data_IF_760361106831
#
_entry.id   IF_760361106831
#
_cell.length_a   1.000
_cell.length_b   1.000
_cell.length_c   1.000
_cell.angle_alpha   90.00
_cell.angle_beta   90.00
_cell.angle_gamma   90.00
#
_symmetry.space_group_name_H-M   'P 1'
#
loop_
_entity.id
_entity.type
_entity.pdbx_description
1 polymer ?
#
# COMPACT_ATOMS: atom_id res chain seq x y z
N UNK A 1 15.16 -17.60 -21.21
CA UNK A 1 15.20 -16.90 -19.60
C UNK A 1 15.24 -15.70 -19.14
N UNK A 2 16.22 -14.97 -20.14
CA UNK A 2 16.86 -13.54 -19.74
C UNK A 2 15.47 -12.15 -20.55
N UNK A 3 14.86 -12.69 -21.26
CA UNK A 3 13.44 -11.81 -21.58
C UNK A 3 12.69 -11.38 -20.52
N UNK A 4 12.78 -12.84 -19.40
CA UNK A 4 11.96 -12.68 -18.33
C UNK A 4 12.61 -12.26 -16.88
N UNK A 5 13.52 -12.53 -17.04
CA UNK A 5 14.88 -11.53 -16.48
C UNK A 5 14.30 -10.19 -16.08
N UNK A 6 14.75 -9.89 -17.44
CA UNK A 6 14.78 -8.10 -17.66
C UNK A 6 13.40 -7.52 -17.63
N UNK A 7 12.53 -8.38 -18.06
CA UNK A 7 10.84 -7.89 -17.57
C UNK A 7 10.65 -7.73 -16.05
N UNK A 8 11.09 -9.06 -15.29
CA UNK A 8 10.94 -8.62 -13.94
C UNK A 8 12.09 -7.61 -13.30
N UNK A 9 13.17 -7.27 -14.05
CA UNK A 9 13.75 -6.30 -13.41
C UNK A 9 13.58 -5.03 -13.20
N UNK A 10 12.59 -4.88 -14.91
CA UNK A 10 12.24 -3.50 -15.25
C UNK A 10 11.45 -3.11 -14.35
N UNK A 11 10.48 -4.00 -14.18
CA UNK A 11 9.29 -3.66 -13.34
C UNK A 11 8.97 -3.27 -12.22
N UNK A 12 10.12 -4.21 -11.51
CA UNK A 12 10.20 -3.79 -9.78
C UNK A 12 11.16 -2.45 -9.87
N UNK A 13 12.26 -1.94 -10.81
CA UNK A 13 12.61 -0.66 -10.91
C UNK A 13 11.98 0.74 -11.36
N UNK A 14 10.95 0.22 -11.77
CA UNK A 14 9.69 1.20 -11.86
C UNK A 14 8.68 1.15 -10.61
N UNK A 15 8.45 -0.18 -10.07
CA UNK A 15 7.86 -0.27 -8.75
C UNK A 15 8.63 0.74 -7.82
N UNK A 16 10.06 0.34 -7.58
CA UNK A 16 11.18 0.95 -6.17
C UNK A 16 11.03 2.33 -6.57
N UNK A 17 11.20 2.80 -7.64
CA UNK A 17 11.08 4.24 -8.70
C UNK A 17 9.97 4.88 -7.54
N UNK A 18 8.56 4.59 -8.02
CA UNK A 18 7.17 4.78 -8.20
C UNK A 18 7.05 5.08 -6.45
N UNK A 19 7.34 3.56 -5.50
CA UNK A 19 6.71 3.51 -4.08
C UNK A 19 7.57 4.88 -3.47
N UNK A 20 9.34 5.00 -4.50
CA UNK A 20 10.17 6.38 -3.46
C UNK A 20 9.21 7.61 -3.37
N UNK A 21 9.14 7.78 -5.02
CA UNK A 21 8.65 9.05 -5.43
C UNK A 21 7.12 9.53 -4.65
N UNK A 22 6.18 8.62 -4.14
CA UNK A 22 5.36 8.84 -3.57
C UNK A 22 5.35 8.67 -1.68
N UNK A 23 6.38 8.57 -1.55
CA UNK A 23 6.94 8.97 -0.13
C UNK A 23 7.19 10.25 0.52
N UNK A 24 6.49 10.30 1.72
CA UNK A 24 6.34 11.51 2.59
C UNK A 24 7.53 12.46 2.53
N UNK A 25 7.91 11.24 3.05
CA UNK A 25 9.77 11.88 3.08
C UNK A 25 10.18 12.19 1.92
N UNK A 26 10.30 12.06 0.94
CA UNK A 26 10.28 12.35 -0.60
C UNK A 26 9.94 13.35 -0.72
N UNK A 27 8.77 13.69 -0.71
CA UNK A 27 7.68 15.05 -1.17
C UNK A 27 8.42 16.24 -0.11
N UNK A 28 8.49 16.03 1.41
CA UNK A 28 9.35 17.04 1.88
C UNK A 28 10.53 17.34 1.14
N UNK A 29 11.02 16.32 0.59
CA UNK A 29 12.81 17.22 0.20
C UNK A 29 12.29 17.68 -1.24
N UNK A 30 11.07 17.33 -1.97
CA UNK A 30 11.13 17.73 -3.48
C UNK A 30 10.48 19.15 -3.44
N UNK A 31 9.53 19.14 -2.66
CA UNK A 31 8.25 20.53 -2.57
C UNK A 31 9.08 21.40 -1.07
N UNK A 32 9.99 21.14 -0.21
CA UNK A 32 10.63 22.16 0.54
C UNK A 32 11.96 22.86 0.03
N UNK A 33 12.94 21.65 -0.16
CA UNK A 33 14.10 21.69 -0.56
C UNK A 33 14.24 22.45 -2.00
N UNK A 34 13.45 23.30 -2.41
CA UNK A 34 13.66 23.83 -3.59
C UNK A 34 15.00 23.86 -4.71
N UNK A 35 16.09 23.81 -3.60
CA UNK A 35 17.53 24.10 -4.35
C UNK A 35 18.54 22.29 -4.26
N UNK A 36 18.66 22.20 -4.84
CA UNK A 36 19.54 20.63 -5.53
C UNK A 36 19.76 20.07 -4.17
N UNK A 37 18.44 18.88 -4.34
CA UNK A 37 18.29 18.35 -2.95
C UNK A 37 20.20 17.85 -2.36
N UNK A 38 20.63 17.86 -1.39
CA UNK A 38 21.84 17.89 -0.51
C UNK A 38 22.21 16.84 -1.24
N UNK A 39 23.42 16.67 -1.81
CA UNK A 39 24.00 15.58 -1.92
C UNK A 39 24.48 14.74 -0.31
N UNK A 40 23.54 13.40 -0.58
CA UNK A 40 23.77 13.07 0.67
C UNK A 40 22.84 13.57 2.11
N UNK A 41 21.76 13.74 1.76
CA UNK A 41 20.86 13.19 2.98
C UNK A 41 21.60 12.65 3.74
N UNK A 42 22.33 12.44 4.59
CA UNK A 42 22.31 11.17 5.39
C UNK A 42 20.96 10.77 6.29
N UNK A 43 21.14 9.24 6.21
CA UNK A 43 20.49 8.56 7.06
C UNK A 43 19.72 9.92 8.32
N UNK A 44 18.36 9.66 8.09
CA UNK A 44 17.71 10.78 8.80
C UNK A 44 17.88 10.00 10.21
N UNK A 45 17.38 8.35 10.73
CA UNK A 45 17.63 8.00 11.96
C UNK A 45 18.47 6.81 12.16
N UNK A 46 18.96 6.89 13.71
CA UNK A 46 20.08 5.83 14.01
C UNK A 46 19.62 4.06 13.64
N UNK A 47 20.28 3.43 13.39
CA UNK A 47 20.52 2.13 13.53
C UNK A 47 21.04 1.67 14.47
N UNK A 48 20.61 0.67 15.08
CA UNK A 48 21.30 -0.47 15.93
C UNK A 48 21.28 -1.64 15.28
N UNK A 49 22.30 -2.45 15.62
CA UNK A 49 22.69 -3.41 14.70
C UNK A 49 22.38 -4.70 15.84
N UNK A 50 21.95 -5.72 15.45
CA UNK A 50 22.65 -6.98 16.27
C UNK A 50 22.44 -8.15 15.42
N UNK A 51 24.07 -8.79 15.86
CA UNK A 51 24.10 -10.21 14.95
C UNK A 51 24.45 -11.36 16.02
N UNK A 52 23.42 -12.11 15.92
CA UNK A 52 23.22 -13.43 16.66
C UNK A 52 23.33 -12.90 18.35
N UNK A 53 24.23 -13.81 19.29
CA UNK A 53 24.40 -13.08 20.58
C UNK A 53 25.05 -12.22 20.90
N UNK A 54 25.51 -11.49 20.06
CA UNK A 54 27.13 -10.41 19.91
C UNK A 54 26.21 -9.04 20.99
N UNK A 55 26.26 -7.98 21.59
CA UNK A 55 26.02 -6.96 21.89
C UNK A 55 25.70 -6.51 20.78
N UNK A 56 24.40 -5.85 20.65
CA UNK A 56 24.46 -4.84 20.22
C UNK A 56 25.20 -3.05 19.85
N UNK A 57 25.07 -2.47 18.86
CA UNK A 57 26.02 -1.73 18.27
C UNK A 57 25.80 -0.39 17.72
N UNK A 58 25.79 0.56 17.83
CA UNK A 58 25.04 1.59 17.11
C UNK A 58 25.65 1.72 15.36
N UNK A 59 25.08 1.68 14.12
CA UNK A 59 25.93 1.67 13.31
C UNK A 59 26.08 2.87 12.55
N UNK A 60 27.68 3.44 12.56
CA UNK A 60 27.78 4.72 11.83
C UNK A 60 26.30 5.58 10.71
N UNK A 61 26.68 6.88 11.54
CA UNK A 61 25.93 7.79 9.65
C UNK A 61 26.19 7.16 8.58
N UNK A 62 27.32 7.12 8.59
CA UNK A 62 28.08 7.54 6.99
C UNK A 62 28.16 5.35 6.51
N UNK A 63 27.52 4.42 7.34
CA UNK A 63 27.18 3.45 6.64
C UNK A 63 25.99 2.82 6.31
N UNK A 64 25.76 2.83 5.08
CA UNK A 64 24.56 2.46 4.27
C UNK A 64 24.15 1.27 4.38
N UNK A 65 22.98 1.00 4.29
CA UNK A 65 21.96 -0.35 5.08
C UNK A 65 22.85 -1.37 3.69
N UNK A 66 22.94 -1.35 2.32
CA UNK A 66 23.43 -2.13 1.63
C UNK A 66 24.78 -3.00 2.18
N UNK A 67 25.81 -1.70 2.53
CA UNK A 67 26.87 -2.43 3.24
C UNK A 67 26.67 -3.29 4.53
N UNK A 68 25.24 -3.26 5.40
CA UNK A 68 25.40 -4.15 6.26
C UNK A 68 24.42 -5.52 5.63
N UNK A 69 24.04 -5.28 4.80
CA UNK A 69 22.93 -6.33 4.11
C UNK A 69 24.26 -7.38 3.38
N UNK A 70 25.26 -6.57 2.87
CA UNK A 70 26.40 -7.37 1.99
C UNK A 70 27.15 -7.99 3.38
N UNK A 71 27.33 -7.22 4.37
CA UNK A 71 28.48 -8.18 5.71
C UNK A 71 27.69 -9.13 6.12
N UNK A 72 26.13 -9.23 6.31
CA UNK A 72 25.06 -10.10 6.98
C UNK A 72 24.69 -11.60 6.02
N UNK A 73 25.77 -11.35 4.56
CA UNK A 73 25.33 -12.08 3.29
C UNK A 73 23.85 -12.54 3.35
N UNK A 74 22.89 -11.19 3.36
CA UNK A 74 21.57 -10.88 2.39
C UNK A 74 20.61 -11.67 3.42
N UNK A 75 20.91 -11.98 4.88
CA UNK A 75 19.49 -12.48 5.38
C UNK A 75 19.71 -11.68 6.81
N UNK A 76 18.58 -10.17 6.70
CA UNK A 76 18.56 -9.68 7.67
C UNK A 76 16.89 -8.91 7.90
N UNK A 77 16.80 -8.95 9.23
CA UNK A 77 15.90 -8.75 9.93
C UNK A 77 15.78 -7.05 10.29
N UNK A 78 14.63 -6.30 9.45
CA UNK A 78 14.74 -4.74 10.14
C UNK A 78 13.47 -4.81 10.88
N UNK A 79 13.74 -4.08 11.91
CA UNK A 79 12.56 -3.64 13.28
C UNK A 79 12.92 -2.33 13.21
N UNK A 80 11.35 -1.84 13.98
CA UNK A 80 11.12 -0.33 14.14
C UNK A 80 9.91 -0.35 14.55
N UNK A 81 9.55 1.35 15.31
CA UNK A 81 8.34 1.31 15.10
C UNK A 81 7.97 1.56 14.32
N UNK A 82 6.26 1.59 14.46
CA UNK A 82 5.32 2.55 13.28
C UNK A 82 5.40 3.58 12.88
N UNK A 83 5.59 3.66 11.30
CA UNK A 83 6.18 5.04 11.36
C UNK A 83 7.89 5.30 11.50
N UNK A 84 8.27 4.13 11.95
CA UNK A 84 9.83 4.73 11.97
C UNK A 84 10.81 4.49 10.87
N UNK A 85 10.19 4.65 9.56
CA UNK A 85 10.96 4.33 8.20
C UNK A 85 11.25 2.76 7.89
N UNK A 86 10.97 1.81 8.14
CA UNK A 86 11.28 0.40 7.46
C UNK A 86 10.75 0.41 6.58
N UNK A 87 9.75 0.69 5.75
CA UNK A 87 9.21 0.54 4.38
C UNK A 87 10.13 1.59 3.37
N UNK A 88 11.35 2.90 4.34
CA UNK A 88 11.84 3.36 3.58
C UNK A 88 13.18 2.91 3.52
N UNK A 89 13.39 2.71 4.55
CA UNK A 89 14.69 1.24 4.24
C UNK A 89 14.85 0.56 3.69
N UNK A 90 13.88 -0.65 3.60
CA UNK A 90 13.42 -1.08 2.70
C UNK A 90 13.54 -1.20 0.95
N UNK A 91 13.24 0.12 0.78
CA UNK A 91 13.13 0.50 -0.43
C UNK A 91 14.48 1.44 -0.70
N UNK A 92 15.12 1.84 -0.16
CA UNK A 92 16.58 2.10 -0.78
C UNK A 92 17.34 1.11 -0.30
N UNK A 93 17.76 0.15 0.28
CA UNK A 93 17.93 -1.45 -0.25
C UNK A 93 17.73 -1.86 -1.40
N UNK A 94 16.67 -1.95 -1.90
CA UNK A 94 15.62 -2.56 -2.86
C UNK A 94 15.89 -1.62 -3.98
N UNK A 95 16.44 -0.46 -4.14
CA UNK A 95 16.90 0.40 -5.51
C UNK A 95 18.66 -0.02 -5.35
N UNK A 96 19.05 -0.16 -4.36
CA UNK A 96 20.70 -0.64 -4.46
C UNK A 96 21.12 -1.64 -4.90
N UNK A 97 19.80 -3.03 -4.69
CA UNK A 97 19.89 -4.16 -5.17
C UNK A 97 19.31 -4.24 -6.91
N UNK A 98 18.59 -3.07 -6.99
CA UNK A 98 18.06 -3.35 -8.69
C UNK A 98 19.17 -2.65 -9.40
N UNK A 99 19.87 -1.35 -8.63
CA UNK A 99 21.34 -0.45 -9.44
C UNK A 99 22.19 -2.09 -10.08
N UNK A 100 22.27 -2.54 -9.16
CA UNK A 100 23.52 -3.82 -8.70
C UNK A 100 22.99 -5.02 -9.84
N UNK A 101 21.81 -5.27 -9.69
CA UNK A 101 20.90 -5.96 -10.68
C UNK A 101 20.91 -5.81 -12.14
N UNK A 102 21.16 -4.59 -12.42
CA UNK A 102 21.12 -3.59 -14.05
C UNK A 102 22.85 -3.80 -14.52
N UNK A 103 23.83 -4.12 -13.56
CA UNK A 103 25.18 -4.28 -13.61
C UNK A 103 25.70 -5.29 -13.86
N UNK A 104 25.40 -6.26 -12.93
CA UNK A 104 25.43 -7.49 -12.65
C UNK A 104 24.39 -8.38 -13.54
N UNK A 105 24.24 -8.93 -14.75
CA UNK A 105 23.11 -9.83 -14.78
C UNK A 105 23.20 -11.68 -14.27
N UNK A 106 24.00 -11.69 -13.99
CA UNK A 106 23.97 -12.38 -12.93
C UNK A 106 23.52 -12.75 -10.93
N UNK A 107 23.48 -11.43 -11.04
CA UNK A 107 23.19 -10.92 -9.61
C UNK A 107 21.28 -11.25 -9.44
N UNK A 108 20.75 -11.67 -8.22
CA UNK A 108 19.56 -12.30 -7.70
C UNK A 108 19.15 -10.73 -7.90
N UNK A 109 17.20 -10.96 -8.45
CA UNK A 109 16.79 -9.78 -8.78
C UNK A 109 16.12 -9.54 -7.63
N UNK A 110 15.88 -8.60 -6.81
CA UNK A 110 15.23 -7.66 -6.02
C UNK A 110 13.84 -8.20 -5.82
N UNK A 111 12.65 -8.68 -5.32
CA UNK A 111 11.07 -8.31 -5.58
C UNK A 111 10.99 -8.44 -4.28
N UNK A 112 9.91 -7.17 -4.15
CA UNK A 112 9.21 -6.59 -2.86
C UNK A 112 7.32 -7.08 -2.89
N UNK A 113 6.96 -7.85 -1.46
CA UNK A 113 6.11 -8.36 -1.09
C UNK A 113 5.96 -7.90 -0.01
N UNK A 114 3.99 -7.77 -0.10
CA UNK A 114 4.12 -7.55 1.60
C UNK A 114 3.33 -9.01 1.94
N UNK A 115 3.62 -8.83 3.44
CA UNK A 115 2.89 -9.88 4.05
C UNK A 115 1.96 -9.72 4.30
N UNK A 116 0.89 -9.10 4.50
CA UNK A 116 0.02 -8.75 4.80
C UNK A 116 -1.11 -9.30 4.16
N UNK A 117 -0.72 -10.26 2.61
CA UNK A 117 -1.70 -11.04 2.01
C UNK A 117 -1.70 -12.66 2.22
N UNK A 118 -0.79 -12.89 2.97
CA UNK A 118 -0.75 -14.25 4.10
C UNK A 118 -1.87 -14.21 4.61
N UNK A 119 -3.52 -14.93 4.12
CA UNK A 119 -4.58 -15.05 4.77
C UNK A 119 -4.72 -16.41 5.25
N UNK A 120 -4.04 -17.66 4.94
CA UNK A 120 -4.56 -18.96 4.67
C UNK A 120 -3.38 -19.54 5.43
N UNK A 121 -3.81 -20.01 7.22
CA UNK A 121 -3.38 -20.80 7.94
C UNK A 121 -2.49 -22.09 7.21
N UNK A 122 -3.10 -22.82 6.25
CA UNK A 122 -3.09 -24.14 5.62
C UNK A 122 -1.85 -24.11 4.37
N UNK A 123 -1.57 -22.85 3.67
CA UNK A 123 -1.12 -21.92 2.54
C UNK A 123 0.49 -22.76 2.87
N UNK A 124 1.31 -23.13 1.91
CA UNK A 124 2.49 -23.43 2.46
C UNK A 124 3.36 -22.30 1.18
N UNK A 125 4.50 -21.62 2.20
CA UNK A 125 5.14 -20.02 1.35
C UNK A 125 5.99 -20.24 0.40
N UNK A 126 5.98 -21.70 -0.10
CA UNK A 126 6.67 -21.49 -1.43
C UNK A 126 5.06 -21.00 -2.30
N UNK A 127 4.34 -21.59 -2.15
CA UNK A 127 3.35 -21.43 -3.12
C UNK A 127 3.07 -19.82 -2.73
N UNK A 128 2.82 -19.39 -1.29
CA UNK A 128 2.81 -18.17 -1.53
C UNK A 128 3.33 -17.16 -2.36
N UNK A 129 4.65 -17.75 -2.28
CA UNK A 129 5.40 -16.37 -2.67
C UNK A 129 5.29 -17.18 -4.40
N UNK A 130 5.20 -17.83 -4.61
CA UNK A 130 4.79 -18.24 -6.42
C UNK A 130 3.66 -17.03 -6.74
N UNK A 131 2.43 -17.48 -6.35
CA UNK A 131 1.01 -16.47 -6.68
C UNK A 131 1.22 -15.19 -6.15
N UNK A 132 2.22 -14.82 -5.39
CA UNK A 132 1.96 -13.41 -5.01
C UNK A 132 3.06 -12.65 -6.12
N UNK A 133 4.02 -13.56 -6.83
CA UNK A 133 5.04 -12.55 -8.12
C UNK A 133 4.11 -13.10 -9.38
N UNK A 134 3.47 -14.01 -8.97
CA UNK A 134 2.70 -14.05 -10.49
C UNK A 134 1.85 -12.94 -10.74
N UNK A 135 1.01 -12.97 -9.37
CA UNK A 135 -0.25 -11.55 -9.64
C UNK A 135 0.70 -10.38 -9.40
N UNK A 136 1.83 -10.06 -9.00
CA UNK A 136 2.22 -8.98 -9.00
C UNK A 136 3.00 -8.00 -10.67
N UNK A 137 3.60 -9.55 -11.08
CA UNK A 137 4.83 -9.22 -11.85
C UNK A 137 4.36 -9.69 -13.24
N UNK A 138 2.94 -10.65 -13.55
CA UNK A 138 2.53 -11.49 -14.36
C UNK A 138 3.80 -12.55 -15.11
N UNK A 139 4.40 -12.95 -13.83
CA UNK A 139 5.54 -14.26 -14.69
C UNK A 139 5.07 -15.17 -14.40
N UNK A 140 4.91 -16.19 -15.43
CA UNK A 140 4.29 -18.09 -15.35
C UNK A 140 4.94 -18.32 -14.27
N UNK A 141 4.16 -19.36 -13.29
CA UNK A 141 4.86 -20.13 -12.21
C UNK A 141 5.66 -20.81 -12.16
N UNK A 142 5.93 -21.49 -13.51
CA UNK A 142 7.32 -22.24 -14.04
C UNK A 142 8.44 -21.89 -13.71
N UNK A 143 8.61 -20.31 -14.49
CA UNK A 143 9.57 -19.33 -14.31
C UNK A 143 10.10 -19.30 -12.73
N UNK A 144 8.74 -18.99 -11.91
CA UNK A 144 8.84 -18.09 -10.48
C UNK A 144 10.02 -19.43 -9.99
N UNK A 145 9.34 -20.63 -10.00
CA UNK A 145 9.96 -21.83 -9.47
C UNK A 145 11.52 -22.06 -9.37
N UNK A 146 11.96 -22.03 -10.73
CA UNK A 146 12.95 -22.08 -11.19
C UNK A 146 13.89 -21.37 -10.84
N UNK A 147 13.34 -19.70 -10.86
CA UNK A 147 14.09 -18.65 -9.96
C UNK A 147 14.09 -18.70 -8.28
N UNK A 148 13.47 -19.21 -8.11
CA UNK A 148 13.38 -19.55 -6.61
C UNK A 148 14.44 -20.93 -5.92
N UNK A 149 14.58 -21.84 -6.95
CA UNK A 149 14.76 -23.19 -6.68
C UNK A 149 16.86 -22.50 -7.08
N UNK A 150 17.03 -22.18 -7.67
CA UNK A 150 18.24 -21.32 -8.67
C UNK A 150 18.88 -20.42 -7.57
N UNK A 151 18.31 -19.80 -6.65
CA UNK A 151 18.11 -18.66 -5.59
C UNK A 151 18.41 -17.60 -6.88
N UNK A 152 18.04 -17.49 -7.49
CA UNK A 152 17.95 -15.60 -8.24
C UNK A 152 17.18 -14.77 -8.07
N UNK A 153 16.61 -14.47 -7.12
CA UNK A 153 15.38 -13.80 -6.14
C UNK A 153 16.11 -13.30 -5.22
N UNK A 154 16.43 -12.13 -4.86
CA UNK A 154 16.63 -11.80 -3.49
C UNK A 154 14.88 -11.11 -2.53
N UNK A 155 14.18 -11.79 -1.76
CA UNK A 155 13.57 -11.67 -1.08
C UNK A 155 12.98 -10.41 -0.53
N UNK A 156 12.79 -9.11 -0.57
CA UNK A 156 12.10 -8.20 -0.27
C UNK A 156 11.18 -8.57 1.08
N UNK A 157 10.75 -8.72 2.19
CA UNK A 157 9.27 -9.12 2.53
C UNK A 157 9.06 -7.63 3.74
N UNK A 158 8.04 -7.16 3.70
CA UNK A 158 7.09 -6.31 4.27
C UNK A 158 6.33 -6.57 5.29
N UNK A 159 6.27 -5.90 6.18
CA UNK A 159 4.72 -5.87 7.20
C UNK A 159 4.05 -7.42 7.80
N UNK A 160 5.01 -7.58 8.60
CA UNK A 160 5.01 -8.94 9.40
C UNK A 160 3.77 -8.44 10.64
N UNK A 161 4.53 -7.47 10.98
CA UNK A 161 3.29 -6.43 11.83
C UNK A 161 2.19 -6.25 11.18
N UNK A 162 1.59 -6.78 10.28
CA UNK A 162 -0.01 -6.58 9.64
C UNK A 162 -0.73 -7.80 9.37
N UNK A 163 0.57 -9.14 9.79
CA UNK A 163 -0.62 -10.51 9.63
C UNK A 163 -1.63 -10.31 11.12
N UNK A 164 -2.37 -11.20 10.77
CA UNK A 164 -3.66 -11.60 12.25
C UNK A 164 -2.76 -11.87 12.92
N UNK A 165 -2.99 -11.44 14.39
CA UNK A 165 -2.49 -12.24 15.56
C UNK A 165 -1.95 -14.07 15.52
N UNK A 166 -3.43 -14.31 15.04
CA UNK A 166 -3.73 -15.77 14.91
C UNK A 166 -3.08 -16.58 13.62
N UNK A 167 -2.37 -15.90 12.84
CA UNK A 167 -1.44 -16.40 11.66
C UNK A 167 -0.26 -16.38 11.72
N UNK A 168 -0.01 -15.09 13.00
CA UNK A 168 1.93 -14.85 12.97
C UNK A 168 2.45 -15.87 13.30
N UNK A 169 2.33 -16.80 14.24
CA UNK A 169 3.04 -17.74 14.86
C UNK A 169 3.53 -18.75 13.30
N UNK A 170 1.78 -19.08 13.05
CA UNK A 170 2.38 -20.22 11.74
C UNK A 170 2.86 -19.58 10.64
N UNK A 171 3.10 -17.88 10.04
CA UNK A 171 3.52 -17.74 9.01
C UNK A 171 4.96 -17.36 9.45
N UNK A 172 5.31 -17.30 10.55
CA UNK A 172 7.24 -16.77 11.22
C UNK A 172 7.42 -18.45 11.02
N UNK A 173 7.00 -19.36 11.27
CA UNK A 173 7.20 -21.11 11.16
C UNK A 173 7.52 -20.94 9.33
N UNK A 174 6.51 -21.04 8.90
CA UNK A 174 6.39 -20.99 7.46
C UNK A 174 7.56 -20.27 6.71
N UNK A 175 8.26 -19.08 7.31
CA UNK A 175 9.11 -18.23 6.81
C UNK A 175 10.53 -18.80 7.12
N UNK A 176 10.71 -19.58 8.46
CA UNK A 176 11.65 -20.80 8.87
C UNK A 176 11.82 -21.43 8.10
N UNK A 177 10.65 -22.36 7.28
CA UNK A 177 11.09 -23.45 6.48
C UNK A 177 11.48 -23.23 5.05
N UNK A 178 11.43 -21.29 4.74
CA UNK A 178 11.91 -21.62 3.83
C UNK A 178 13.63 -21.19 3.71
N UNK A 179 14.28 -21.09 4.64
CA UNK A 179 15.70 -21.56 5.24
C UNK A 179 16.45 -23.26 5.31
N UNK A 180 15.61 -23.83 4.64
CA UNK A 180 15.41 -24.93 4.64
C UNK A 180 14.82 -25.76 3.60
N UNK A 181 13.92 -25.40 2.86
CA UNK A 181 13.77 -25.84 1.40
C UNK A 181 14.11 -25.31 0.41
N UNK A 182 14.40 -23.56 0.21
CA UNK A 182 14.54 -22.88 -1.13
C UNK A 182 16.30 -22.33 -0.74
N UNK A 183 16.38 -21.92 0.66
CA UNK A 183 17.86 -21.80 1.05
C UNK A 183 17.92 -20.50 -0.11
N UNK A 184 16.90 -19.29 0.25
CA UNK A 184 17.30 -18.18 -0.55
C UNK A 184 18.50 -17.31 -0.24
N UNK A 185 19.19 -16.78 -1.36
CA UNK A 185 20.45 -16.27 -0.67
C UNK A 185 20.33 -15.08 -0.33
N UNK A 186 18.96 -14.26 -0.56
CA UNK A 186 18.99 -12.95 0.21
C UNK A 186 17.10 -13.24 0.59
N UNK A 187 17.18 -12.85 1.68
CA UNK A 187 15.99 -12.36 2.69
C UNK A 187 15.98 -11.48 3.58
N UNK A 188 15.65 -10.52 2.94
CA UNK A 188 14.83 -9.27 3.97
C UNK A 188 13.63 -9.58 4.60
N UNK A 189 13.47 -9.38 5.85
CA UNK A 189 11.87 -9.06 6.68
C UNK A 189 11.91 -7.87 7.19
N UNK A 190 10.68 -7.53 7.19
CA UNK A 190 10.22 -6.22 8.01
C UNK A 190 9.59 -6.49 9.14
N UNK A 191 9.07 -5.77 10.37
CA UNK A 191 8.22 -6.36 11.52
C UNK A 191 8.57 -4.81 12.80
N UNK A 192 7.12 -4.74 13.15
CA UNK A 192 7.60 -3.85 14.35
C UNK A 192 8.55 -4.01 15.29
N UNK A 193 8.87 -3.65 16.23
CA UNK A 193 9.77 -4.29 17.01
C UNK A 193 8.94 -4.50 18.55
N UNK A 194 7.57 -4.49 18.69
CA UNK A 194 6.74 -5.21 19.67
C UNK A 194 5.62 -6.08 19.21
N UNK A 195 5.61 -6.18 17.83
CA UNK A 195 5.51 -7.56 17.29
C UNK A 195 6.42 -8.45 17.15
N UNK A 196 7.40 -8.60 17.02
CA UNK A 196 8.43 -9.54 16.93
C UNK A 196 9.11 -10.05 18.37
N UNK A 197 8.99 -8.82 19.37
CA UNK A 197 9.51 -9.37 20.47
C UNK A 197 8.63 -10.33 21.60
N UNK A 198 7.27 -10.18 21.18
CA UNK A 198 6.34 -11.17 21.41
C UNK A 198 6.43 -12.31 20.90
N UNK A 199 6.84 -12.63 19.56
CA UNK A 199 6.95 -14.02 19.23
C UNK A 199 7.75 -15.00 20.25
N UNK A 200 7.64 -15.72 20.28
CA UNK A 200 8.28 -17.00 20.96
C UNK A 200 9.46 -17.70 19.88
N UNK A 201 9.39 -18.17 18.81
CA UNK A 201 9.59 -18.34 17.72
C UNK A 201 10.39 -17.22 17.60
N UNK A 202 11.73 -17.33 16.84
CA UNK A 202 12.17 -16.23 16.32
C UNK A 202 12.67 -16.74 15.00
N UNK A 203 12.68 -15.24 13.73
CA UNK A 203 13.45 -15.81 12.48
C UNK A 203 14.82 -16.52 12.23
N UNK A 204 15.01 -17.24 11.54
CA UNK A 204 16.19 -18.21 11.19
C UNK A 204 16.96 -17.16 9.91
N UNK A 205 17.53 -15.71 10.56
CA UNK A 205 18.34 -14.25 9.63
C UNK A 205 19.64 -14.35 10.25
N UNK A 206 20.77 -13.64 9.83
CA UNK A 206 21.87 -13.70 10.30
C UNK A 206 22.08 -12.19 11.14
N UNK A 207 21.51 -11.55 10.94
CA UNK A 207 21.36 -10.20 11.88
C UNK A 207 19.46 -9.20 12.16
N UNK A 208 19.72 -8.74 13.25
CA UNK A 208 18.56 -7.70 12.71
C UNK A 208 19.09 -6.34 13.25
N UNK A 209 18.54 -5.58 12.53
CA UNK A 209 18.72 -3.63 12.41
C UNK A 209 17.54 -3.07 13.09
N UNK A 210 18.03 -2.67 14.33
CA UNK A 210 16.33 -1.87 14.40
C UNK A 210 16.91 -0.25 14.31
N UNK A 211 15.62 -0.07 13.73
CA UNK A 211 15.45 1.78 13.65
C UNK A 211 14.88 2.32 14.90
N UNK A 212 16.04 3.34 15.48
CA UNK A 212 15.67 3.85 16.36
C UNK A 212 14.98 5.17 16.28
N UNK A 213 14.13 5.70 16.93
CA UNK A 213 13.54 7.05 17.02
C UNK A 213 14.27 8.27 17.11
N UNK A 214 13.78 9.22 16.04
CA UNK A 214 14.97 10.17 16.29
C UNK A 214 14.96 11.12 17.44
N UNK A 215 16.33 11.62 17.43
CA UNK A 215 17.29 12.43 18.43
C UNK A 215 16.34 14.09 18.67
N UNK A 216 16.27 14.66 19.33
CA UNK A 216 16.19 16.53 19.02
C UNK A 216 17.17 16.96 18.70
N UNK A 217 18.72 16.51 18.45
CA UNK A 217 19.29 17.05 17.62
C UNK A 217 19.28 16.94 15.81
N UNK A 218 18.70 15.62 15.56
CA UNK A 218 18.02 14.92 14.37
C UNK A 218 17.03 15.62 13.65
N UNK A 219 15.87 15.76 14.40
CA UNK A 219 14.84 16.17 14.53
C UNK A 219 14.98 18.04 14.05
N UNK A 220 15.68 18.80 14.87
CA UNK A 220 16.43 20.00 14.22
C UNK A 220 16.84 20.05 13.05
N UNK A 221 17.74 19.24 12.60
CA UNK A 221 18.57 19.11 11.72
C UNK A 221 17.86 19.07 10.00
N UNK A 222 17.00 17.84 10.58
CA UNK A 222 15.76 17.39 9.18
C UNK A 222 14.97 18.84 9.35
N UNK A 223 14.28 19.64 9.96
CA UNK A 223 13.41 20.66 10.04
C UNK A 223 14.67 22.05 9.77
N UNK A 224 15.54 22.31 9.59
CA UNK A 224 16.14 23.22 8.90
C UNK A 224 16.35 23.18 7.77
N UNK A 225 17.32 21.91 7.30
CA UNK A 225 17.17 21.38 5.67
C UNK A 225 15.87 21.41 5.33
N UNK A 226 14.81 21.32 6.08
CA UNK A 226 13.79 21.11 5.11
C UNK A 226 13.04 23.05 5.29
N UNK A 227 14.08 23.81 5.30
CA UNK A 227 13.78 25.48 5.54
C UNK A 227 12.08 24.99 6.44
N UNK A 228 11.74 24.51 7.43
CA UNK A 228 10.80 24.48 8.28
C UNK A 228 11.40 24.83 9.87
N UNK A 229 12.15 26.28 9.89
CA UNK A 229 12.52 27.05 10.60
C UNK A 229 11.83 26.95 12.06
N UNK A 230 10.84 27.49 11.70
CA UNK A 230 9.71 28.30 12.55
C UNK A 230 9.21 27.11 13.30
N UNK A 231 8.78 25.86 12.86
CA UNK A 231 8.03 24.81 13.12
C UNK A 231 9.17 23.91 14.04
N UNK A 232 10.22 24.45 13.99
CA UNK A 232 11.46 23.87 14.91
C UNK A 232 11.40 24.87 16.00
N UNK A 233 11.38 25.85 16.04
CA UNK A 233 10.91 27.24 17.37
C UNK A 233 9.95 26.89 18.47
N UNK A 234 8.59 26.16 17.27
CA UNK A 234 7.75 25.63 18.52
C UNK A 234 7.58 24.64 18.72
N UNK A 235 8.48 23.43 18.34
CA UNK A 235 8.49 22.15 18.97
C UNK A 235 9.90 21.94 19.95
N UNK A 236 10.63 22.80 20.04
CA UNK A 236 11.54 22.98 21.00
C UNK A 236 10.67 23.10 22.32
N UNK A 237 10.33 24.05 22.76
CA UNK A 237 9.32 23.72 23.96
C UNK A 237 8.52 23.59 24.37
N UNK A 238 8.03 22.36 23.68
CA UNK A 238 6.55 21.71 23.38
C UNK A 238 7.06 19.98 23.67
N UNK A 239 7.29 19.36 24.58
CA UNK A 239 7.96 18.53 24.69
C UNK A 239 7.03 17.29 24.56
N UNK A 240 5.93 17.52 24.35
CA UNK A 240 4.87 16.04 23.82
C UNK A 240 4.65 16.70 22.38
N UNK A 241 4.87 16.92 21.95
CA UNK A 241 4.87 17.55 20.65
C UNK A 241 6.55 17.45 19.85
N UNK A 242 7.33 17.18 20.67
CA UNK A 242 8.62 16.57 20.46
C UNK A 242 8.50 15.51 20.20
N UNK A 243 7.85 14.68 21.21
CA UNK A 243 7.80 13.15 21.34
C UNK A 243 7.40 12.76 19.99
N UNK A 244 6.10 13.64 19.63
CA UNK A 244 5.38 13.23 18.54
C UNK A 244 6.40 13.22 17.15
N UNK A 245 7.05 14.03 17.14
CA UNK A 245 8.59 14.10 16.19
C UNK A 245 9.35 13.64 16.15
N UNK A 246 9.24 12.40 16.86
CA UNK A 246 10.34 11.53 17.01
C UNK A 246 10.21 10.51 16.13
N UNK A 247 9.01 10.40 15.79
CA UNK A 247 8.39 9.54 14.50
C UNK A 247 8.75 9.89 13.47
N UNK A 248 9.28 9.48 12.64
CA UNK A 248 9.71 10.46 11.39
C UNK A 248 8.85 10.52 10.18
N UNK A 249 7.39 9.49 10.14
CA UNK A 249 6.35 9.91 9.40
C UNK A 249 5.70 10.95 10.18
N UNK A 250 5.75 10.78 11.56
CA UNK A 250 5.13 12.36 12.08
C UNK A 250 5.57 13.73 11.50
N UNK A 251 7.06 13.59 11.95
CA UNK A 251 7.99 14.70 11.62
C UNK A 251 7.73 15.04 9.96
N UNK A 252 7.74 14.29 8.90
CA UNK A 252 7.40 14.33 7.79
C UNK A 252 6.03 14.81 7.54
N UNK A 253 4.96 14.35 7.97
CA UNK A 253 3.79 14.72 8.56
C UNK A 253 3.23 16.20 8.79
N UNK A 254 4.12 16.74 9.78
CA UNK A 254 4.26 18.31 10.42
C UNK A 254 4.95 19.29 9.50
N UNK A 255 5.74 18.85 8.95
CA UNK A 255 6.51 19.40 8.09
C UNK A 255 5.84 20.19 6.29
N UNK A 256 5.21 19.10 6.30
CA UNK A 256 4.10 18.87 4.94
C UNK A 256 3.02 19.67 5.39
N UNK A 257 2.43 19.75 6.54
CA UNK A 257 1.17 20.39 7.13
C UNK A 257 1.26 21.94 7.91
N UNK A 258 2.84 22.09 8.41
CA UNK A 258 2.79 23.45 8.95
C UNK A 258 2.10 24.58 8.80
N UNK A 259 1.31 25.13 7.58
CA UNK A 259 0.53 25.93 7.10
C UNK A 259 -0.58 26.10 7.36
N UNK A 260 -1.29 24.52 7.68
CA UNK A 260 -2.51 24.20 8.44
C UNK A 260 -2.81 23.84 9.78
N UNK A 261 -1.56 24.35 10.62
CA UNK A 261 -1.83 23.69 11.84
C UNK A 261 -1.51 24.92 12.56
N UNK A 262 -2.95 25.10 13.88
CA UNK A 262 -2.61 26.20 14.36
C UNK A 262 -2.46 25.69 15.65
N UNK A 263 -0.63 26.38 16.45
CA UNK A 263 0.14 25.66 16.92
C UNK A 263 -1.06 26.16 18.41
N UNK A 264 -1.28 26.89 18.73
CA UNK A 264 -1.98 27.73 20.22
C UNK A 264 -3.30 26.62 20.26
N UNK A 265 -3.91 25.99 19.39
CA UNK A 265 -4.62 25.16 19.36
C UNK A 265 -4.46 23.66 19.43
N UNK A 266 -3.49 23.39 19.07
CA UNK A 266 -2.53 21.76 18.96
C UNK A 266 -2.31 21.37 20.23
N UNK A 267 -1.45 22.43 21.10
CA UNK A 267 -0.88 22.73 21.99
C UNK A 267 -1.87 22.32 23.43
N UNK A 268 -3.02 22.77 23.25
CA UNK A 268 -4.37 22.54 24.21
C UNK A 268 -4.72 21.17 24.18
N UNK A 269 -4.55 20.15 23.07
CA UNK A 269 -5.13 19.27 23.34
C UNK A 269 -3.97 18.26 24.39
N UNK A 270 -4.61 17.54 25.32
CA UNK A 270 -3.70 16.88 26.07
C UNK A 270 -3.71 15.17 25.71
N UNK A 271 -4.34 14.95 25.15
CA UNK A 271 -4.15 13.23 25.17
C UNK A 271 -3.28 13.15 23.54
N UNK A 272 -2.54 12.08 23.65
CA UNK A 272 -1.66 11.70 22.54
C UNK A 272 -2.34 11.55 21.50
N UNK A 273 -3.45 10.69 21.26
CA UNK A 273 -4.96 10.15 20.56
C UNK A 273 -5.25 11.37 19.72
N UNK A 274 -5.43 12.46 20.25
CA UNK A 274 -6.10 13.66 19.54
C UNK A 274 -5.22 14.73 19.05
N UNK A 275 -3.69 14.67 19.60
CA UNK A 275 -2.71 15.85 18.78
C UNK A 275 -2.34 14.62 17.58
N UNK A 276 -2.35 13.42 17.74
CA UNK A 276 -1.98 12.80 16.08
C UNK A 276 -3.08 12.93 15.33
N UNK A 277 -4.69 12.95 16.05
CA UNK A 277 -5.68 13.14 15.42
C UNK A 277 -5.90 14.63 15.02
N UNK A 278 -5.16 15.43 15.40
CA UNK A 278 -5.53 16.70 14.58
C UNK A 278 -3.99 17.00 13.65
N UNK A 279 -3.36 16.29 13.83
CA UNK A 279 -2.28 16.49 12.98
C UNK A 279 -2.34 15.91 11.61
N UNK A 280 -3.08 14.57 11.51
CA UNK A 280 -3.92 13.63 10.42
C UNK A 280 -4.89 14.63 9.91
N UNK A 281 -5.69 15.78 10.44
CA UNK A 281 -6.84 16.46 9.68
C UNK A 281 -5.83 17.33 8.87
N UNK A 282 -5.10 18.29 9.44
CA UNK A 282 -4.15 18.79 9.22
C UNK A 282 -3.31 18.96 8.01
N UNK A 283 -2.66 17.93 7.92
CA UNK A 283 -2.18 17.10 6.85
C UNK A 283 -3.25 16.79 5.71
N UNK A 284 -4.76 16.31 5.44
CA UNK A 284 -5.32 15.74 4.85
C UNK A 284 -5.81 17.30 4.44
N UNK A 285 -5.89 18.72 5.35
CA UNK A 285 -6.50 19.59 4.82
C UNK A 285 -5.76 20.42 4.08
N UNK A 286 -4.11 20.03 4.11
CA UNK A 286 -3.14 20.91 3.15
C UNK A 286 -2.98 20.13 1.86
N UNK A 287 -3.05 18.65 2.22
CA UNK A 287 -3.13 17.91 0.66
C UNK A 287 -4.26 18.22 -0.29
N UNK A 288 -5.04 18.40 0.28
CA UNK A 288 -6.41 18.58 -0.11
C UNK A 288 -6.44 19.37 -1.04
N UNK A 289 -6.02 21.31 -0.56
CA UNK A 289 -5.75 22.43 -0.23
C UNK A 289 -4.27 22.77 -1.23
N UNK A 290 -3.81 21.90 -1.46
CA UNK A 290 -2.51 22.42 -2.59
C UNK A 290 -2.91 22.59 -3.88
N UNK A 291 -2.16 23.50 -4.43
CA UNK A 291 -2.62 23.91 -6.07
C UNK A 291 -1.52 22.32 -6.60
N UNK A 292 -2.09 21.60 -7.44
CA UNK A 292 -1.46 20.75 -8.10
C UNK A 292 -0.85 20.86 -9.76
N UNK A 293 0.50 20.38 -9.43
CA UNK A 293 0.69 20.70 -10.97
C UNK A 293 0.42 19.52 -12.08
N UNK A 294 -0.23 18.46 -10.78
CA UNK A 294 -0.50 17.25 -11.98
C UNK A 294 -2.23 17.50 -12.94
N UNK A 295 -2.64 17.96 -13.42
CA UNK A 295 -3.82 18.35 -14.50
C UNK A 295 -5.03 16.82 -14.13
N UNK A 296 -5.14 16.69 -12.98
CA UNK A 296 -6.13 15.29 -13.42
C UNK A 296 -7.39 16.16 -13.24
N UNK A 297 -7.43 17.08 -12.65
CA UNK A 297 -9.00 17.60 -12.74
C UNK A 297 -8.55 19.47 -13.48
N UNK A 298 -9.40 19.36 -14.50
CA UNK A 298 -9.77 21.10 -14.80
C UNK A 298 -9.91 22.02 -13.38
N UNK A 299 -9.46 23.29 -13.12
CA UNK A 299 -9.95 23.79 -12.07
C UNK A 299 -11.19 24.12 -11.62
N UNK A 300 -12.06 24.04 -12.36
CA UNK A 300 -13.71 23.77 -12.50
C UNK A 300 -14.40 22.68 -11.90
N UNK A 301 -13.57 21.84 -12.11
CA UNK A 301 -13.80 20.25 -12.24
C UNK A 301 -12.96 19.64 -11.51
N UNK A 302 -12.20 19.93 -9.91
CA UNK A 302 -11.77 19.59 -9.36
C UNK A 302 -12.78 19.31 -7.87
N UNK A 303 -12.72 17.69 -7.63
CA UNK A 303 -14.17 17.48 -6.25
C UNK A 303 -13.54 18.33 -5.20
N UNK A 304 -14.73 18.86 -4.31
CA UNK A 304 -14.47 19.69 -3.26
C UNK A 304 -13.28 18.49 -1.86
N UNK A 305 -12.98 19.75 -1.30
CA UNK A 305 -12.09 18.60 -0.48
C UNK A 305 -13.40 18.02 0.59
N UNK A 306 -14.40 18.04 0.75
CA UNK A 306 -15.04 17.59 1.26
C UNK A 306 -15.73 16.34 0.98
N UNK A 307 -16.27 16.40 -0.14
CA UNK A 307 -16.20 15.07 -1.22
C UNK A 307 -15.23 14.22 -1.57
N UNK A 308 -13.91 14.71 -1.61
CA UNK A 308 -12.63 13.94 -1.61
C UNK A 308 -12.90 13.03 -0.40
N UNK A 309 -12.83 13.71 0.88
CA UNK A 309 -13.02 13.13 1.95
C UNK A 309 -13.85 12.21 2.76
N UNK A 310 -15.09 12.30 1.70
CA UNK A 310 -15.99 11.31 1.98
C UNK A 310 -16.09 10.03 1.03
N UNK A 311 -15.29 10.18 0.14
CA UNK A 311 -15.32 9.17 -0.58
C UNK A 311 -14.11 8.34 0.19
N UNK A 312 -12.85 8.84 0.02
CA UNK A 312 -12.41 8.11 1.00
C UNK A 312 -12.31 7.72 2.63
N UNK A 313 -13.07 7.89 3.34
CA UNK A 313 -13.41 8.03 4.02
C UNK A 313 -14.43 6.21 3.90
N UNK A 314 -15.41 6.34 3.00
CA UNK A 314 -16.03 4.87 2.58
C UNK A 314 -15.11 4.08 1.62
N UNK A 315 -13.99 4.51 1.27
CA UNK A 315 -12.71 3.90 0.83
C UNK A 315 -12.32 2.82 1.39
N UNK A 316 -12.03 3.78 2.95
CA UNK A 316 -11.50 3.10 3.47
C UNK A 316 -12.36 1.90 4.43
N UNK A 317 -13.37 2.81 5.16
CA UNK A 317 -14.50 1.48 5.86
C UNK A 317 -14.85 0.10 5.18
N UNK A 318 -14.83 -0.08 3.72
CA UNK A 318 -15.12 -0.86 2.95
C UNK A 318 -13.63 -1.58 3.33
N UNK A 319 -13.00 -1.14 3.00
CA UNK A 319 -11.41 -1.59 2.98
C UNK A 319 -11.09 -2.21 3.99
N UNK A 320 -11.69 -1.65 5.54
CA UNK A 320 -11.02 -2.27 6.77
C UNK A 320 -12.54 -3.43 7.02
N UNK A 321 -13.74 -3.83 6.64
CA UNK A 321 -14.19 -4.42 6.57
C UNK A 321 -14.04 -5.65 5.61
N UNK A 322 -13.60 -5.28 4.37
CA UNK A 322 -13.25 -6.95 3.83
C UNK A 322 -11.99 -7.19 4.62
N UNK A 323 -11.01 -6.50 5.37
CA UNK A 323 -9.82 -7.04 5.61
C UNK A 323 -8.67 -6.90 5.00
N UNK A 324 -9.03 -5.69 3.95
CA UNK A 324 -7.98 -5.39 2.74
C UNK A 324 -7.11 -4.25 3.35
N UNK A 325 -6.08 -4.43 2.59
CA UNK A 325 -4.84 -3.16 2.30
C UNK A 325 -4.64 -2.40 1.22
N UNK A 326 -4.89 -3.31 -0.03
CA UNK A 326 -4.83 -3.10 -1.39
C UNK A 326 -6.43 -2.97 -1.93
N UNK A 327 -6.27 -2.21 -2.45
CA UNK A 327 -7.88 -1.88 -3.85
C UNK A 327 -7.57 -1.96 -5.12
N UNK A 328 -8.21 -2.31 -5.83
CA UNK A 328 -8.34 -2.65 -7.19
C UNK A 328 -9.91 -2.85 -7.63
N UNK A 329 -9.70 -1.77 -8.60
CA UNK A 329 -11.26 -1.04 -9.41
C UNK A 329 -11.97 -2.44 -9.70
N UNK A 330 -11.54 -3.58 -10.43
CA UNK A 330 -11.92 -4.88 -10.36
C UNK A 330 -12.39 -5.62 -9.00
N UNK A 331 -12.22 -5.04 -7.85
CA UNK A 331 -12.48 -6.01 -6.24
C UNK A 331 -13.98 -5.09 -5.97
N UNK A 332 -14.24 -4.27 -6.68
CA UNK A 332 -15.28 -3.54 -6.18
C UNK A 332 -16.60 -4.71 -6.03
N UNK A 333 -17.57 -5.23 -5.10
CA UNK A 333 -18.44 -6.77 -4.74
C UNK A 333 -19.87 -5.81 -4.28
N UNK A 334 -20.61 -6.58 -5.13
CA UNK A 334 -22.18 -6.37 -4.07
C UNK A 334 -22.37 -6.17 -2.82
N UNK A 335 -21.43 -6.91 -2.16
CA UNK A 335 -21.41 -6.78 -0.52
C UNK A 335 -20.60 -5.60 0.05
N UNK A 336 -20.50 -4.72 -0.98
CA UNK A 336 -20.11 -3.18 -0.54
C UNK A 336 -21.13 -2.59 -0.36
N UNK A 337 -22.37 -2.33 -0.53
CA UNK A 337 -23.16 -1.74 -0.83
C UNK A 337 -23.93 -2.11 0.84
N UNK A 338 -24.20 -0.56 1.18
CA UNK A 338 -24.76 -0.29 2.52
C UNK A 338 -25.78 -0.75 2.56
N UNK A 339 -26.98 -0.47 2.06
CA UNK A 339 -28.55 -0.45 2.76
C UNK A 339 -28.97 -2.10 1.98
N UNK A 340 -29.93 -2.70 2.47
CA UNK A 340 -30.68 -3.72 1.95
C UNK A 340 -31.43 -2.96 0.74
N UNK A 341 -31.92 -1.59 0.50
CA UNK A 341 -32.46 -1.64 -0.65
C UNK A 341 -31.52 -0.65 -1.83
N UNK A 342 -30.11 -0.84 -1.08
CA UNK A 342 -29.01 -0.85 -2.43
C UNK A 342 -29.14 -2.15 -2.78
N UNK A 343 -28.96 -3.28 -2.10
CA UNK A 343 -28.91 -4.71 -3.05
C UNK A 343 -29.94 -5.22 -3.34
N UNK A 344 -31.05 -4.81 -3.11
CA UNK A 344 -32.41 -5.17 -3.71
C UNK A 344 -32.26 -4.25 -5.18
N UNK A 345 -32.13 -3.36 -5.16
CA UNK A 345 -32.04 -1.83 -6.62
C UNK A 345 -31.19 -3.00 -7.36
N UNK A 346 -29.75 -3.31 -6.53
CA UNK A 346 -28.68 -4.36 -7.54
C UNK A 346 -29.70 -4.92 -8.14
N UNK A 347 -30.20 -6.05 -7.72
CA UNK A 347 -30.54 -7.28 -7.88
C UNK A 347 -31.47 -7.10 -8.86
N UNK A 348 -32.87 -6.23 -8.33
CA UNK A 348 -33.52 -5.47 -9.67
C UNK A 348 -33.13 -5.52 -10.99
N UNK A 349 -32.21 -4.53 -10.72
CA UNK A 349 -31.26 -3.96 -11.89
C UNK A 349 -30.80 -4.68 -12.86
N UNK A 350 -29.92 -5.17 -12.35
CA UNK A 350 -28.95 -6.42 -12.78
C UNK A 350 -29.85 -7.79 -13.93
N UNK A 351 -30.72 -7.93 -12.69
CA UNK A 351 -31.85 -8.96 -13.02
C UNK A 351 -32.98 -8.74 -14.58
N UNK A 352 -33.45 -7.31 -14.44
CA UNK A 352 -34.60 -7.26 -15.32
C UNK A 352 -33.81 -6.67 -16.45
N UNK A 353 -32.48 -6.09 -16.92
CA UNK A 353 -31.40 -6.04 -17.51
C UNK A 353 -30.93 -7.58 -18.39
N UNK A 354 -30.79 -8.12 -17.71
CA UNK A 354 -30.92 -9.75 -18.29
C UNK A 354 -31.75 -10.50 -18.78
N UNK A 355 -32.83 -10.38 -18.28
CA UNK A 355 -34.39 -11.02 -18.88
C UNK A 355 -34.71 -10.59 -20.39
N UNK A 356 -34.63 -8.93 -20.46
CA UNK A 356 -34.90 -8.35 -21.20
C UNK A 356 -33.73 -8.43 -22.55
N UNK A 357 -32.67 -8.45 -22.18
CA UNK A 357 -31.06 -9.42 -23.44
C UNK A 357 -31.76 -10.24 -23.56
N UNK A 358 -32.00 -11.58 -22.91
CA UNK A 358 -32.00 -12.72 -23.55
C UNK A 358 -33.34 -12.91 -23.83
N UNK A 359 -34.28 -12.33 -23.13
CA UNK A 359 -36.14 -12.32 -24.13
C UNK A 359 -36.17 -11.73 -25.39
N UNK A 360 -35.15 -10.75 -25.67
CA UNK A 360 -35.27 -10.07 -27.08
C UNK A 360 -34.61 -11.11 -27.91
N UNK A 361 -32.94 -11.07 -27.84
CA UNK A 361 -32.27 -12.70 -28.32
C UNK A 361 -33.18 -13.98 -28.90
N UNK A 362 -33.70 -14.89 -27.91
CA UNK A 362 -34.36 -15.57 -27.67
C UNK A 362 -35.38 -15.32 -28.87
N UNK A 363 -36.27 -14.41 -28.28
CA UNK A 363 -37.36 -13.80 -29.15
C UNK A 363 -37.05 -13.57 -30.33
N UNK A 364 -35.85 -13.19 -31.03
CA UNK A 364 -35.69 -13.28 -32.41
C UNK A 364 -35.06 -14.20 -33.03
N UNK A 365 -34.33 -14.95 -32.39
CA UNK A 365 -33.94 -16.67 -32.69
C UNK A 365 -35.54 -17.34 -32.99
N UNK A 366 -35.93 -17.58 -32.29
CA UNK A 366 -37.25 -18.08 -32.22
C UNK A 366 -38.18 -17.77 -33.62
N UNK A 367 -38.67 -16.55 -33.58
CA UNK A 367 -39.30 -16.13 -34.81
C UNK A 367 -38.43 -16.24 -36.10
N UNK A 368 -37.40 -16.91 -36.11
CA UNK A 368 -37.07 -16.91 -37.59
C UNK A 368 -37.18 -18.26 -37.92
N UNK A 369 -37.50 -19.25 -36.60
CA UNK A 369 -38.38 -21.03 -36.91
C UNK A 369 -39.35 -20.93 -36.97
N UNK A 370 -40.11 -20.29 -36.35
CA UNK A 370 -41.81 -20.25 -35.44
C UNK A 370 -42.09 -19.25 -36.09
N UNK A 371 -43.30 -19.30 -36.67
CA UNK A 371 -44.93 -17.87 -36.68
C UNK A 371 -44.35 -17.08 -35.44
N UNK A 372 -44.60 -15.69 -35.86
CA UNK A 372 -44.28 -14.48 -34.95
C UNK A 372 -44.39 -15.02 -33.52
N UNK A 373 -46.12 -15.03 -33.73
CA UNK A 373 -46.95 -15.10 -32.17
C UNK A 373 -45.93 -15.93 -31.37
N UNK A 374 -45.65 -17.37 -32.13
CA UNK A 374 -45.41 -18.56 -30.76
C UNK A 374 -43.59 -18.26 -30.38
N UNK A 375 -42.91 -17.57 -31.40
CA UNK A 375 -41.26 -17.45 -31.19
C UNK A 375 -41.43 -16.22 -30.40
N UNK A 376 -42.17 -15.38 -30.29
CA UNK A 376 -42.05 -14.49 -29.24
C UNK A 376 -42.77 -14.54 -27.65
N UNK A 377 -43.53 -15.96 -27.39
CA UNK A 377 -43.48 -16.69 -26.47
C UNK A 377 -42.76 -17.32 -25.68
N UNK A 378 -42.29 -18.26 -26.86
CA UNK A 378 -41.07 -19.34 -26.14
C UNK A 378 -39.97 -18.59 -26.16
N UNK A 379 -39.72 -17.37 -26.82
CA UNK A 379 -38.36 -16.34 -26.91
C UNK A 379 -38.81 -16.01 -25.22
N UNK A 380 -39.33 -15.38 -24.58
CA UNK A 380 -39.99 -15.03 -23.48
C UNK A 380 -39.55 -15.66 -22.66
N UNK A 381 -40.04 -17.06 -22.60
CA UNK A 381 -39.88 -17.64 -21.59
C UNK A 381 -38.59 -18.16 -21.49
N UNK A 382 -38.01 -18.30 -22.58
CA UNK A 382 -36.79 -19.26 -22.23
C UNK A 382 -36.24 -17.58 -22.11
N UNK A 383 -35.83 -16.37 -22.65
CA UNK A 383 -35.77 -15.10 -21.55
C UNK A 383 -35.52 -14.96 -20.43
N UNK A 384 -36.47 -15.41 -20.10
CA UNK A 384 -36.84 -15.56 -18.40
C UNK A 384 -36.08 -16.24 -17.56
N UNK A 385 -35.63 -17.74 -17.80
CA UNK A 385 -35.37 -18.80 -17.72
C UNK A 385 -33.57 -18.34 -17.50
N UNK A 386 -33.43 -17.92 -19.21
CA UNK A 386 -32.03 -17.94 -19.16
C UNK A 386 -31.98 -16.75 -18.28
N UNK A 387 -32.56 -15.31 -18.57
CA UNK A 387 -31.81 -14.30 -17.57
C UNK A 387 -31.71 -14.33 -16.11
N UNK A 388 -32.36 -15.40 -15.60
CA UNK A 388 -32.38 -15.20 -14.51
C UNK A 388 -31.25 -16.37 -13.65
N UNK A 389 -30.64 -17.08 -14.63
CA UNK A 389 -29.93 -17.66 -14.40
C UNK A 389 -28.60 -17.16 -14.95
N UNK A 390 -28.25 -17.16 -15.98
CA UNK A 390 -27.33 -16.31 -16.56
C UNK A 390 -27.13 -15.12 -17.02
N UNK A 391 -26.78 -14.07 -15.94
CA UNK A 391 -26.23 -13.28 -15.46
C UNK A 391 -25.48 -12.40 -16.73
N UNK A 392 -25.38 -11.18 -17.80
CA UNK A 392 -24.43 -10.37 -18.65
C UNK A 392 -23.39 -10.06 -18.20
N UNK A 393 -22.30 -10.90 -18.50
CA UNK A 393 -20.54 -10.52 -18.61
C UNK A 393 -20.24 -9.06 -18.24
N UNK A 394 -19.93 -8.61 -17.43
CA UNK A 394 -19.86 -6.88 -16.91
C UNK A 394 -20.80 -6.18 -16.83
N UNK A 395 -22.36 -6.63 -16.30
CA UNK A 395 -23.16 -5.65 -16.38
C UNK A 395 -23.04 -5.64 -14.86
N UNK A 396 -22.71 -6.82 -13.81
CA UNK A 396 -22.75 -6.69 -12.44
C UNK A 396 -22.28 -5.53 -12.27
N UNK A 397 -20.69 -5.06 -12.68
CA UNK A 397 -20.08 -4.03 -12.37
C UNK A 397 -20.09 -3.26 -12.96
N UNK A 398 -20.79 -2.93 -13.59
CA UNK A 398 -21.23 -1.24 -14.31
C UNK A 398 -22.44 -0.83 -13.51
N UNK A 399 -23.47 -1.67 -13.51
CA UNK A 399 -24.87 -1.63 -12.22
C UNK A 399 -24.53 -0.92 -10.69
N UNK A 400 -23.27 -2.27 -10.33
CA UNK A 400 -22.94 -1.79 -8.68
C UNK A 400 -22.59 -0.37 -8.78
N UNK A 401 -21.26 -0.02 -10.07
CA UNK A 401 -21.15 1.54 -10.04
C UNK A 401 -21.64 2.20 -9.96
N UNK A 402 -22.54 2.49 -11.11
CA UNK A 402 -24.12 3.01 -11.19
C UNK A 402 -24.77 3.38 -9.93
N UNK A 403 -25.20 2.67 -8.86
CA UNK A 403 -25.57 3.04 -7.95
C UNK A 403 -25.19 3.04 -6.68
N UNK A 404 -23.49 3.00 -6.59
CA UNK A 404 -22.34 3.77 -5.57
C UNK A 404 -22.19 4.81 -6.16
N UNK A 405 -22.55 5.57 -7.18
CA UNK A 405 -22.52 6.81 -7.86
C UNK A 405 -23.23 7.79 -7.82
N UNK A 406 -24.82 7.29 -7.70
CA UNK A 406 -25.94 7.62 -7.65
C UNK A 406 -26.09 8.43 -5.61
N UNK A 407 -25.71 7.20 -5.06
CA UNK A 407 -25.96 7.38 -3.64
C UNK A 407 -24.09 7.92 -2.92
N UNK A 408 -23.47 8.62 -3.95
CA UNK A 408 -22.42 9.10 -3.45
C UNK A 408 -21.44 8.98 -2.98
N UNK A 409 -21.06 7.82 -2.91
CA UNK A 409 -19.99 6.81 -1.96
C UNK A 409 -18.95 7.08 -3.01
N UNK A 410 -18.71 6.80 -4.20
CA UNK A 410 -18.15 7.04 -5.30
C UNK A 410 -17.95 8.51 -6.44
N UNK A 411 -17.07 8.77 -7.39
CA UNK A 411 -17.25 9.41 -7.86
C UNK A 411 -17.46 8.88 -9.13
N UNK A 412 -18.00 9.12 -10.48
CA UNK A 412 -18.16 8.21 -11.74
C UNK A 412 -16.99 7.75 -12.45
N UNK A 413 -15.90 8.92 -12.74
CA UNK A 413 -14.45 8.03 -13.07
C UNK A 413 -13.75 8.13 -11.97
N UNK A 414 -13.99 7.06 -11.29
CA UNK A 414 -13.27 6.22 -9.74
C UNK A 414 -11.55 5.91 -10.08
N UNK A 415 -11.44 5.64 -11.74
CA UNK A 415 -9.58 5.76 -11.45
C UNK A 415 -8.92 6.69 -11.53
N UNK A 416 -9.87 8.35 -12.37
CA UNK A 416 -9.30 9.40 -12.60
C UNK A 416 -9.14 9.88 -10.75
N UNK A 417 -10.35 9.58 -10.00
CA UNK A 417 -10.33 9.67 -8.83
C UNK A 417 -9.08 9.74 -7.77
N UNK A 418 -8.61 8.07 -8.11
CA UNK A 418 -7.81 7.60 -6.68
C UNK A 418 -6.36 8.06 -7.54
N UNK A 419 -6.75 8.14 -9.15
CA UNK A 419 -5.19 8.87 -9.28
C UNK A 419 -4.99 9.88 -8.84
N UNK A 420 -5.75 11.13 -8.40
CA UNK A 420 -5.99 12.00 -8.04
C UNK A 420 -5.59 12.04 -6.30
N UNK A 421 -6.32 11.70 -5.81
CA UNK A 421 -6.05 10.93 -4.61
C UNK A 421 -4.50 10.61 -4.23
N UNK A 422 -4.07 9.90 -5.29
CA UNK A 422 -2.27 9.25 -5.46
C UNK A 422 -1.29 10.41 -5.32
N UNK A 423 -2.02 11.26 -6.17
CA UNK A 423 -1.06 12.84 -6.26
C UNK A 423 -1.44 13.66 -5.21
N UNK A 424 -2.07 13.15 -4.94
CA UNK A 424 -2.37 14.33 -3.45
C UNK A 424 -1.55 13.94 -2.06
N UNK A 425 -0.85 12.55 -2.36
CA UNK A 425 -0.13 11.38 -1.34
C UNK A 425 -1.20 11.64 0.00
N UNK A 426 -2.34 11.00 -0.51
CA UNK A 426 -3.32 10.43 0.61
C UNK A 426 -3.13 9.00 0.29
N UNK A 427 -3.28 8.35 -1.07
CA UNK A 427 -3.13 7.46 -1.40
C UNK A 427 -1.51 6.94 -2.10
N UNK A 428 -1.42 6.01 -1.99
CA UNK A 428 -0.25 5.39 -2.82
C UNK A 428 -0.34 4.15 -4.02
N UNK A 429 -0.14 4.60 -5.11
CA UNK A 429 -0.63 3.37 -6.31
C UNK A 429 0.58 3.00 -6.70
N UNK A 430 0.51 1.75 -7.07
CA UNK A 430 1.24 0.79 -8.02
C UNK A 430 0.85 0.13 -8.82
N UNK A 431 0.70 0.04 -9.58
CA UNK A 431 0.31 -0.18 -11.65
C UNK A 431 -1.02 0.16 -11.03
N UNK A 432 -2.05 -0.87 -10.76
CA UNK A 432 -3.30 -0.69 -10.99
C UNK A 432 -4.05 -0.84 -9.49
N UNK A 433 -3.10 -1.11 -8.40
CA UNK A 433 -3.51 -1.40 -7.46
C UNK A 433 -3.41 0.31 -6.44
N UNK A 434 -4.04 0.37 -5.71
CA UNK A 434 -4.24 1.76 -4.60
C UNK A 434 -4.22 1.38 -3.29
N UNK A 435 -3.49 2.08 -2.40
CA UNK A 435 -3.46 1.43 -0.94
C UNK A 435 -2.99 3.39 -0.56
N UNK A 436 -3.68 2.76 1.05
CA UNK A 436 -3.56 4.44 1.79
C UNK A 436 -2.42 4.79 2.11
N UNK A 437 -1.62 5.76 2.05
CA UNK A 437 0.12 5.93 1.87
C UNK A 437 0.65 5.61 3.54
N UNK A 438 -0.16 5.57 4.62
CA UNK A 438 -0.17 5.14 5.67
C UNK A 438 -0.85 4.31 6.43
N UNK A 439 -1.06 3.20 7.18
CA UNK A 439 -1.74 2.85 8.03
C UNK A 439 -2.55 3.59 8.83
N UNK A 440 -2.00 4.47 9.53
CA UNK A 440 -2.51 5.41 10.28
C UNK A 440 -3.57 6.56 9.77
N UNK A 441 -3.68 6.75 8.59
CA UNK A 441 -4.46 7.94 7.42
C UNK A 441 -5.22 6.61 7.49
N UNK A 442 -4.93 5.47 6.89
CA UNK A 442 -6.15 4.10 6.72
C UNK A 442 -7.18 4.55 7.80
N UNK A 443 -6.88 3.92 8.90
CA UNK A 443 -7.15 4.00 10.25
C UNK A 443 -7.86 5.34 10.54
N UNK A 444 -7.77 6.53 10.50
CA UNK A 444 -8.28 7.80 10.38
C UNK A 444 -9.36 7.97 9.75
N UNK A 445 -9.31 7.98 8.31
CA UNK A 445 -10.45 7.84 7.42
C UNK A 445 -11.45 6.40 7.71
N UNK A 446 -11.05 5.70 8.45
CA UNK A 446 -11.99 4.64 8.67
C UNK A 446 -12.98 5.11 9.73
N UNK A 447 -12.42 5.80 10.86
CA UNK A 447 -13.26 6.23 12.20
C UNK A 447 -14.28 7.47 11.79
N UNK A 448 -13.96 8.15 10.67
CA UNK A 448 -14.70 9.74 10.43
C UNK A 448 -15.82 9.47 9.60
#
# INVERSE_FOLDING_TARGET
MQRNRDKLLNTVKREVLQLRSQSLHHAVIVNLVRQRPPQQLKRSWDIEVKVGKRPSFQLPAKISIIQVFDRMKGKLLILGNPGGGKTTTLLELARKLVIRAEKEPKTSIPVLLDLSTWQDKNQDISDWLVNQIKFKYKIPKKVIRNWLENQQLSLLIDGFDRVSPELSKNCLEEINKLSVYLQPKDLVICSSFATYKNCRTKFKLNAAVLLQSLTTGQIQDYLLAASSRELWYYLQDEPELLNLAEIPLMLSMMTLAYEEILIAAWRRITSQQGREKYLLNAYIRRQLGRENNYNWYSKSQEPLPEQTRRWLAWLAQRMAADNSQEFTIEKLRPAWLDSNGELQAYQLIVNLISVLFWGFIFGFIFTLVFDLYQGLILGAIGGVIIGMFFGLPGLKNLVLRIILFFNGHIPWNYRRFLNYAASRLLLQRVGDRYQFIHHLLFKHFSEI
#
